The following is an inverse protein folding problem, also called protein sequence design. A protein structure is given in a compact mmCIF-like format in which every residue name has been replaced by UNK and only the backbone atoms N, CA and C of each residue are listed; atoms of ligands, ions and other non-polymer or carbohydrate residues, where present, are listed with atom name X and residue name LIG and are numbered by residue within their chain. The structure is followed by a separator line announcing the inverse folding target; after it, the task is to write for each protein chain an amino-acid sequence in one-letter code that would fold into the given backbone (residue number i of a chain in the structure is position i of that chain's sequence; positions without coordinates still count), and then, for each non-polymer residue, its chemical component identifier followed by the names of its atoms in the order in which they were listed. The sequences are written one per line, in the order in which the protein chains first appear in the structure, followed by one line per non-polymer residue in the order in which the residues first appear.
data_IF_526639201067
#
_entry.id   IF_526639201067
#
_cell.length_a   1.000
_cell.length_b   1.000
_cell.length_c   1.000
_cell.angle_alpha   90.00
_cell.angle_beta   90.00
_cell.angle_gamma   90.00
#
_symmetry.space_group_name_H-M   'P 1'
#
loop_
_entity.id
_entity.type
_entity.pdbx_description
1 polymer ?
#
# COMPACT_ATOMS: atom_id res chain seq x y z
N UNK A 1 18.89 -18.58 -1.48
CA UNK A 1 18.60 -17.93 -1.94
C UNK A 1 16.88 -18.03 -1.80
N UNK A 2 16.36 -17.25 -0.79
CA UNK A 2 14.74 -16.93 -0.41
C UNK A 2 14.92 -15.80 0.36
N UNK A 3 14.78 -14.74 -0.34
CA UNK A 3 14.32 -13.09 0.53
C UNK A 3 12.86 -12.66 -0.99
N UNK A 4 12.15 -14.01 -0.52
CA UNK A 4 10.91 -12.88 -1.09
C UNK A 4 9.46 -13.34 -0.47
N UNK A 5 9.68 -13.47 0.50
CA UNK A 5 8.03 -13.36 1.41
C UNK A 5 7.62 -12.58 2.44
N UNK A 6 7.99 -11.39 2.58
CA UNK A 6 8.28 -10.31 3.77
C UNK A 6 6.80 -9.37 3.42
N UNK A 7 6.51 -9.07 2.22
CA UNK A 7 5.41 -8.24 1.86
C UNK A 7 4.22 -9.31 0.79
N UNK A 8 3.45 -9.02 1.11
CA UNK A 8 2.00 -9.59 0.28
C UNK A 8 1.74 -8.26 -0.80
N UNK A 9 1.79 -8.40 -1.63
CA UNK A 9 1.03 -7.81 -2.80
C UNK A 9 -0.77 -8.20 -2.85
N UNK A 10 -1.20 -7.31 -2.42
CA UNK A 10 -2.57 -6.78 -2.70
C UNK A 10 -2.96 -6.09 -3.68
N UNK A 11 -4.27 -5.92 -4.71
CA UNK A 11 -4.81 -5.35 -5.26
C UNK A 11 -6.23 -4.60 -4.62
N UNK A 12 -6.47 -3.34 -4.30
CA UNK A 12 -7.70 -2.75 -4.00
C UNK A 12 -8.33 -2.03 -4.75
N UNK A 13 -9.51 -1.79 -5.04
CA UNK A 13 -10.13 -1.09 -5.73
C UNK A 13 -11.03 0.20 -5.76
N UNK A 14 -10.64 1.63 -5.41
CA UNK A 14 -10.79 2.54 -4.75
C UNK A 14 -12.36 2.74 -5.00
N UNK A 15 -13.33 3.11 -3.56
CA UNK A 15 -14.50 3.42 -3.59
C UNK A 15 -14.43 5.17 -3.63
N UNK A 16 -15.97 5.24 -3.12
CA UNK A 16 -16.30 6.30 -3.55
C UNK A 16 -16.25 7.02 -1.89
N UNK A 17 -14.84 7.99 -1.42
CA UNK A 17 -15.19 8.30 -0.55
C UNK A 17 -13.81 7.86 0.33
N UNK A 18 -13.37 7.30 -0.36
CA UNK A 18 -11.95 6.38 0.17
C UNK A 18 -10.76 8.13 -0.13
N UNK A 19 -10.01 7.93 0.54
CA UNK A 19 -8.64 8.92 0.03
C UNK A 19 -7.37 7.84 0.73
N UNK A 20 -6.15 8.31 0.05
CA UNK A 20 -4.88 7.72 0.35
C UNK A 20 -3.94 7.65 1.93
N UNK A 21 -4.63 8.32 2.61
CA UNK A 21 -4.65 8.42 3.84
C UNK A 21 -5.32 7.22 4.81
N UNK A 22 -6.40 7.18 4.27
CA UNK A 22 -7.17 6.21 4.98
C UNK A 22 -6.63 4.86 4.76
N UNK A 23 -6.36 4.58 3.49
CA UNK A 23 -6.23 3.37 2.85
C UNK A 23 -4.29 3.17 3.43
N UNK A 24 -3.75 4.25 3.90
CA UNK A 24 -2.06 3.93 4.32
C UNK A 24 -2.62 3.57 5.52
N UNK A 25 -3.61 3.86 6.63
CA UNK A 25 -3.64 3.46 7.91
C UNK A 25 -4.72 2.20 7.93
N UNK A 26 -4.98 1.25 7.02
CA UNK A 26 -6.30 0.65 7.23
C UNK A 26 -5.23 -0.56 6.10
N UNK A 27 -3.63 -0.29 5.71
CA UNK A 27 -3.40 -1.38 5.24
C UNK A 27 -2.08 -1.22 5.80
N UNK A 28 -1.42 -0.46 7.04
CA UNK A 28 -0.28 0.07 7.86
C UNK A 28 0.83 0.40 7.13
N UNK A 29 0.90 0.88 5.86
CA UNK A 29 1.74 1.34 4.92
C UNK A 29 1.96 3.20 4.81
N UNK A 30 2.99 3.81 4.33
CA UNK A 30 2.70 5.13 4.02
C UNK A 30 2.30 5.55 3.25
N UNK A 31 1.71 6.28 2.81
CA UNK A 31 1.07 7.21 1.48
C UNK A 31 2.58 7.68 0.92
N UNK A 32 3.42 7.79 1.40
CA UNK A 32 4.14 7.45 0.10
C UNK A 32 4.64 6.54 -0.44
N UNK A 33 4.74 5.42 -0.23
CA UNK A 33 4.96 4.09 -0.33
C UNK A 33 3.85 3.64 -1.46
N UNK A 34 2.30 3.94 -0.88
CA UNK A 34 1.12 3.41 -1.82
C UNK A 34 1.51 4.45 -2.89
N UNK A 35 2.00 5.50 -3.27
CA UNK A 35 1.89 6.34 -4.06
C UNK A 35 3.52 5.82 -5.21
N UNK A 36 4.48 5.26 -4.16
CA UNK A 36 5.85 5.08 -5.29
C UNK A 36 4.96 3.40 -5.92
N UNK A 37 4.55 2.50 -5.17
CA UNK A 37 3.81 1.43 -5.40
C UNK A 37 2.71 1.63 -7.01
N UNK A 38 2.47 2.49 -6.60
CA UNK A 38 1.23 3.15 -8.08
C UNK A 38 1.90 4.32 -9.03
N UNK A 39 3.04 4.66 -9.01
CA UNK A 39 3.80 5.49 -9.93
C UNK A 39 2.58 6.97 -9.55
N UNK A 40 1.83 7.32 -8.69
CA UNK A 40 0.99 8.27 -8.15
C UNK A 40 1.82 9.54 -7.85
N UNK A 41 1.63 10.53 -8.40
CA UNK A 41 2.57 12.01 -8.60
C UNK A 41 1.51 12.91 -7.31
N UNK A 42 0.32 12.63 -7.28
CA UNK A 42 -0.09 13.12 -6.31
C UNK A 42 -1.26 12.08 -5.08
N UNK A 43 -1.93 12.73 -4.01
CA UNK A 43 -2.16 11.86 -3.15
C UNK A 43 -3.93 12.13 -3.16
N UNK A 44 -4.47 12.36 -4.53
CA UNK A 44 -5.98 12.30 -5.13
C UNK A 44 -5.62 10.60 -5.42
N UNK A 45 -7.09 10.08 -5.59
CA UNK A 45 -7.83 8.86 -5.93
C UNK A 45 -8.98 9.15 -6.83
N UNK A 46 -8.97 8.12 -7.71
CA UNK A 46 -10.00 8.22 -8.63
C UNK A 46 -10.92 7.09 -8.07
N UNK A 47 -11.87 7.30 -8.43
CA UNK A 47 -13.70 6.22 -8.20
C UNK A 47 -13.29 5.12 -9.05
N UNK A 48 -12.87 3.86 -8.80
CA UNK A 48 -12.63 2.97 -9.31
C UNK A 48 -11.51 2.41 -9.95
N UNK A 49 -10.49 3.11 -9.33
CA UNK A 49 -8.95 3.03 -9.47
C UNK A 49 -8.30 1.78 -8.70
N UNK A 50 -7.85 1.12 -9.50
CA UNK A 50 -6.85 -0.28 -8.73
C UNK A 50 -5.88 0.50 -8.37
N UNK A 51 -5.62 -0.36 -7.28
CA UNK A 51 -4.31 0.22 -6.14
C UNK A 51 -3.38 -0.93 -5.88
N UNK A 52 -1.97 -1.19 -6.34
CA UNK A 52 -1.39 -1.71 -5.70
C UNK A 52 -0.55 -1.83 -4.41
N UNK A 53 -1.13 -2.43 -3.38
CA UNK A 53 -0.85 -2.32 -2.14
C UNK A 53 0.07 -3.64 -1.46
N UNK A 54 1.28 -3.12 -1.16
CA UNK A 54 2.54 -4.63 -0.44
C UNK A 54 2.49 -3.99 1.23
N UNK A 55 1.36 -4.76 1.74
CA UNK A 55 1.23 -4.98 3.20
C UNK A 55 2.68 -6.10 3.34
N UNK A 56 3.28 -5.91 4.23
CA UNK A 56 4.26 -6.56 4.96
C UNK A 56 3.40 -7.74 6.10
N UNK A 57 3.56 -9.02 5.60
CA UNK A 57 3.50 -10.23 5.61
C UNK A 57 3.82 -10.25 7.33
N UNK A 58 2.90 -9.93 8.18
CA UNK A 58 3.25 -10.06 9.92
C UNK A 58 3.93 -11.39 10.20
N UNK A 59 5.27 -10.84 10.04
CA UNK A 59 6.03 -12.28 10.58
C UNK A 59 7.23 -12.11 10.52
N UNK A 60 8.08 -10.80 9.95
CA UNK A 60 9.15 -10.32 10.33
C UNK A 60 9.71 -9.10 10.81
N UNK A 61 9.44 -8.25 12.30
CA UNK A 61 10.18 -8.09 13.19
C UNK A 61 11.04 -7.00 11.85
N UNK A 62 10.83 -6.07 11.05
CA UNK A 62 11.69 -4.81 10.73
C UNK A 62 11.22 -3.76 11.49
N UNK A 63 12.08 -4.74 12.42
CA UNK A 63 13.22 -2.99 13.26
C UNK A 63 13.93 -2.31 12.13
N UNK A 64 13.65 -1.63 11.63
CA UNK A 64 14.62 -0.65 11.04
C UNK A 64 15.65 0.02 11.99
N UNK A 65 16.74 -0.08 12.64
CA UNK A 65 17.77 0.46 13.11
C UNK A 65 18.19 1.71 12.36
#
# INVERSE_FOLDING_TARGET
HKVSDHYEKRTYIVLAGDNIHKLARMFHCSVTDIMQWNNLRTSELFYRQELIIYRPKSGGFYRRA
#
